data_IF_924261197218
#
_entry.id   IF_924261197218
#
_cell.length_a   1.000
_cell.length_b   1.000
_cell.length_c   1.000
_cell.angle_alpha   90.00
_cell.angle_beta   90.00
_cell.angle_gamma   90.00
#
_symmetry.space_group_name_H-M   'P 1'
#
loop_
_entity.id
_entity.type
_entity.pdbx_description
1 polymer ?
#
# COMPACT_ATOMS: atom_id res chain seq x y z
N UNK A 1 14.55 0.69 31.41
CA UNK A 1 15.42 1.26 30.50
C UNK A 1 16.96 -0.08 31.34
N UNK A 2 16.83 -1.16 31.07
CA UNK A 2 18.31 -1.63 31.08
C UNK A 2 19.25 -1.04 30.13
N UNK A 3 20.28 -0.97 30.44
CA UNK A 3 21.36 -0.45 29.27
C UNK A 3 21.95 -1.67 29.20
N UNK A 4 22.23 -1.83 27.83
CA UNK A 4 22.79 -3.30 27.35
C UNK A 4 24.41 -3.83 28.13
N UNK A 5 24.47 -4.58 28.49
CA UNK A 5 25.80 -4.44 29.20
C UNK A 5 26.58 -5.30 28.26
N UNK A 6 28.21 -5.06 28.66
CA UNK A 6 29.10 -5.75 28.45
C UNK A 6 29.09 -6.64 27.63
N UNK A 7 28.31 -7.83 28.50
CA UNK A 7 28.21 -9.10 28.11
C UNK A 7 27.72 -9.80 26.80
N UNK A 8 27.05 -8.55 26.27
CA UNK A 8 26.54 -8.81 24.85
C UNK A 8 26.88 -8.35 23.51
N UNK A 9 27.86 -7.00 23.70
CA UNK A 9 29.14 -6.74 22.54
C UNK A 9 30.26 -7.55 22.36
N UNK A 10 30.50 -8.60 23.86
CA UNK A 10 31.05 -9.91 23.95
C UNK A 10 30.62 -11.32 22.96
N UNK A 11 29.31 -11.38 22.94
CA UNK A 11 28.93 -12.35 22.45
C UNK A 11 28.50 -11.92 20.99
N UNK A 12 28.33 -10.77 20.58
CA UNK A 12 28.17 -10.04 18.99
C UNK A 12 29.35 -9.83 18.56
N UNK A 13 30.90 -10.03 18.76
CA UNK A 13 32.11 -10.13 18.79
C UNK A 13 32.61 -11.82 18.84
N UNK A 14 32.16 -12.78 19.39
CA UNK A 14 32.26 -14.31 19.43
C UNK A 14 31.54 -15.06 18.28
N UNK A 15 30.54 -14.99 18.02
CA UNK A 15 29.44 -15.36 17.44
C UNK A 15 29.09 -15.02 15.88
N UNK A 16 29.79 -14.08 15.46
CA UNK A 16 29.47 -13.76 14.18
C UNK A 16 28.66 -13.69 13.10
N UNK A 17 27.49 -12.63 13.31
CA UNK A 17 26.62 -12.22 12.06
C UNK A 17 25.80 -11.04 12.65
N UNK A 18 25.96 -10.11 12.60
CA UNK A 18 24.94 -8.98 12.57
C UNK A 18 24.25 -8.83 11.40
N UNK A 19 22.73 -9.18 10.94
CA UNK A 19 22.25 -9.35 9.97
C UNK A 19 21.38 -7.93 9.73
N UNK A 20 21.76 -6.90 9.52
CA UNK A 20 20.98 -5.70 9.40
C UNK A 20 21.49 -5.35 7.52
N UNK A 21 20.03 -5.03 7.22
CA UNK A 21 20.46 -4.56 5.97
C UNK A 21 18.45 -3.82 6.06
N UNK A 22 19.04 -1.97 6.46
CA UNK A 22 18.99 -0.86 5.57
C UNK A 22 18.66 0.06 6.63
N UNK A 23 19.55 0.93 6.66
CA UNK A 23 19.61 2.37 7.72
C UNK A 23 19.27 3.60 6.15
N UNK A 24 18.35 4.51 7.26
CA UNK A 24 17.64 5.33 6.48
C UNK A 24 18.12 7.03 7.22
N UNK A 25 18.92 7.00 8.27
CA UNK A 25 19.87 8.74 8.60
C UNK A 25 19.25 9.53 9.93
N UNK A 26 18.77 8.87 10.70
CA UNK A 26 18.19 9.63 12.04
C UNK A 26 19.14 8.57 13.14
N UNK A 27 20.46 9.46 13.99
CA UNK A 27 21.01 8.72 15.12
C UNK A 27 20.39 8.51 16.48
N UNK A 28 19.53 9.18 16.18
CA UNK A 28 18.55 9.41 17.71
C UNK A 28 17.27 8.71 17.92
N UNK A 29 17.12 8.05 17.06
CA UNK A 29 15.68 7.21 16.82
C UNK A 29 15.83 5.92 16.48
N UNK A 30 16.89 5.30 15.63
CA UNK A 30 17.09 4.18 15.32
C UNK A 30 17.13 3.08 16.60
N UNK A 31 15.91 2.14 16.55
CA UNK A 31 16.13 0.59 17.08
C UNK A 31 15.77 -0.25 16.49
N UNK A 32 17.23 -1.18 16.78
CA UNK A 32 17.21 -2.31 15.71
C UNK A 32 16.87 -3.48 16.60
N UNK A 33 16.41 -4.01 15.58
CA UNK A 33 15.78 -5.92 16.40
C UNK A 33 16.81 -6.89 16.26
N UNK A 34 17.50 -7.28 17.61
CA UNK A 34 18.91 -8.18 17.32
C UNK A 34 18.03 -9.44 17.83
N UNK A 35 18.29 -10.37 16.88
CA UNK A 35 17.82 -11.88 16.88
C UNK A 35 18.80 -12.27 17.38
N UNK A 36 19.29 -13.18 18.65
CA UNK A 36 20.47 -14.20 18.57
C UNK A 36 19.98 -15.35 17.92
N UNK A 37 21.22 -15.91 17.03
CA UNK A 37 21.20 -17.03 16.28
C UNK A 37 20.84 -18.72 17.24
N UNK A 38 19.76 -19.13 17.20
CA UNK A 38 19.34 -20.27 17.91
C UNK A 38 18.46 -20.16 18.92
N UNK A 39 17.97 -18.79 19.05
CA UNK A 39 17.01 -18.03 19.97
C UNK A 39 15.66 -17.70 19.34
N UNK A 40 14.53 -18.34 19.69
CA UNK A 40 13.27 -16.88 19.56
C UNK A 40 13.16 -15.62 20.47
N UNK A 41 14.26 -14.43 20.79
CA UNK A 41 14.59 -14.01 21.46
C UNK A 41 14.84 -12.83 20.64
N UNK A 42 13.85 -11.67 20.93
CA UNK A 42 14.10 -10.39 20.17
C UNK A 42 14.42 -9.25 21.24
N UNK A 43 15.91 -8.51 20.83
CA UNK A 43 16.39 -7.27 21.92
C UNK A 43 16.46 -6.36 20.88
N UNK A 44 15.76 -5.07 21.73
CA UNK A 44 16.00 -3.65 20.94
C UNK A 44 17.00 -3.33 21.71
N UNK A 45 18.24 -2.67 20.48
CA UNK A 45 19.49 -1.67 20.92
C UNK A 45 19.42 -0.96 19.73
N UNK A 46 19.99 0.10 20.19
CA UNK A 46 20.04 1.72 19.58
C UNK A 46 21.97 1.25 18.69
N UNK A 47 21.72 1.86 17.55
CA UNK A 47 22.81 1.87 16.82
C UNK A 47 23.60 3.08 17.06
N UNK A 48 24.92 3.28 17.46
CA UNK A 48 25.74 4.39 17.45
C UNK A 48 27.52 4.60 17.02
N UNK A 49 26.95 3.61 15.42
CA UNK A 49 27.89 3.76 14.65
C UNK A 49 27.27 4.92 13.13
N UNK A 50 28.82 5.06 13.05
CA UNK A 50 29.30 6.11 11.71
C UNK A 50 28.09 5.83 10.78
N UNK A 51 27.71 6.30 9.76
CA UNK A 51 26.65 6.07 9.06
C UNK A 51 26.68 5.56 7.91
N UNK A 52 26.40 4.50 6.90
CA UNK A 52 26.72 4.42 5.80
C UNK A 52 24.94 4.71 5.04
N UNK A 53 25.01 5.83 4.33
CA UNK A 53 23.94 5.95 3.42
C UNK A 53 23.71 5.15 1.94
N UNK A 54 22.82 4.58 1.84
CA UNK A 54 22.83 3.91 0.30
C UNK A 54 22.94 4.59 -0.39
N UNK A 55 22.48 5.84 -0.76
CA UNK A 55 22.70 7.30 -1.54
C UNK A 55 24.23 7.58 -1.87
N UNK A 56 25.29 7.19 -0.89
CA UNK A 56 26.52 7.32 -0.79
C UNK A 56 27.63 6.79 -1.68
N UNK A 57 26.72 5.14 -1.95
CA UNK A 57 27.70 4.15 -3.01
C UNK A 57 27.42 4.88 -4.32
N UNK A 58 28.62 4.80 -4.47
CA UNK A 58 28.86 4.61 -6.20
C UNK A 58 27.73 3.97 -7.27
N UNK A 59 27.77 4.61 -8.35
CA UNK A 59 26.17 3.70 -9.28
C UNK A 59 27.66 2.83 -9.79
N UNK A 60 26.74 1.36 -9.84
CA UNK A 60 27.29 0.26 -11.17
C UNK A 60 26.82 0.39 -12.10
N UNK A 61 27.85 0.82 -12.99
CA UNK A 61 27.09 1.15 -15.12
C UNK A 61 26.55 0.37 -15.57
N UNK A 62 26.95 -1.38 -14.89
CA UNK A 62 26.39 -2.31 -15.41
C UNK A 62 25.25 -3.43 -14.49
N UNK A 63 24.46 -2.81 -13.77
CA UNK A 63 23.58 -2.95 -12.78
C UNK A 63 22.80 -3.89 -13.75
N UNK A 64 22.13 -5.56 -13.27
CA UNK A 64 21.07 -6.36 -14.20
C UNK A 64 19.85 -5.58 -14.01
N UNK A 65 19.14 -5.33 -15.32
CA UNK A 65 17.94 -4.85 -15.46
C UNK A 65 16.78 -5.82 -14.90
N UNK A 66 15.94 -5.27 -13.71
CA UNK A 66 14.59 -5.91 -13.73
C UNK A 66 13.28 -5.73 -14.41
N UNK A 67 13.12 -6.59 -14.89
CA UNK A 67 11.89 -6.31 -16.06
C UNK A 67 10.55 -7.59 -15.60
N UNK A 68 9.87 -7.07 -14.43
CA UNK A 68 9.24 -7.85 -13.50
C UNK A 68 7.56 -7.04 -13.95
N UNK A 69 6.49 -7.71 -13.47
CA UNK A 69 5.47 -7.24 -13.58
C UNK A 69 4.75 -6.38 -14.66
N UNK A 70 3.74 -5.37 -14.68
CA UNK A 70 3.11 -4.79 -15.83
C UNK A 70 3.97 -3.34 -16.11
N UNK A 71 4.34 -2.89 -17.25
CA UNK A 71 4.78 -1.30 -17.09
C UNK A 71 4.27 -0.22 -16.27
N UNK A 72 4.95 0.44 -16.07
CA UNK A 72 4.16 1.88 -15.25
C UNK A 72 3.62 2.34 -16.31
N UNK A 73 2.24 2.69 -15.64
CA UNK A 73 1.09 3.85 -16.28
C UNK A 73 1.66 4.86 -16.76
N UNK A 74 1.81 5.69 -17.90
CA UNK A 74 2.17 6.69 -18.55
C UNK A 74 1.41 7.80 -17.39
N UNK A 75 2.18 9.11 -16.55
CA UNK A 75 1.72 9.73 -16.19
C UNK A 75 1.12 11.05 -16.79
N UNK A 76 -0.01 11.87 -16.94
CA UNK A 76 -0.77 12.90 -17.31
C UNK A 76 0.08 13.78 -16.69
N UNK A 77 0.21 15.49 -17.41
CA UNK A 77 1.35 16.48 -16.56
C UNK A 77 0.54 16.77 -15.71
N UNK A 78 -1.41 16.73 -15.18
CA UNK A 78 -1.50 17.21 -14.09
C UNK A 78 -1.22 16.16 -13.04
N UNK A 79 -0.90 15.17 -13.48
CA UNK A 79 -0.39 14.00 -12.48
C UNK A 79 1.06 14.20 -11.53
N UNK A 80 2.31 15.14 -12.91
CA UNK A 80 3.31 14.76 -12.66
C UNK A 80 3.77 16.30 -12.12
N UNK A 81 2.80 17.12 -11.92
CA UNK A 81 2.98 18.26 -11.02
C UNK A 81 2.74 18.01 -9.79
N UNK A 82 1.90 17.55 -9.29
CA UNK A 82 1.54 17.01 -8.32
C UNK A 82 2.34 15.97 -6.89
N UNK A 83 3.49 15.46 -8.04
CA UNK A 83 4.42 14.42 -7.44
C UNK A 83 5.10 14.96 -6.73
N UNK A 84 5.62 14.52 -5.35
CA UNK A 84 6.69 15.05 -4.42
C UNK A 84 8.26 14.49 -4.85
N UNK A 85 8.78 15.48 -4.56
CA UNK A 85 10.69 14.86 -5.21
C UNK A 85 10.86 13.26 -5.22
N UNK A 86 10.32 12.64 -4.50
CA UNK A 86 10.16 11.36 -3.75
C UNK A 86 9.73 10.61 -4.75
N UNK A 87 8.30 10.89 -5.30
CA UNK A 87 7.76 10.25 -6.14
C UNK A 87 7.69 10.18 -7.56
N UNK A 88 8.72 11.62 -7.75
CA UNK A 88 9.45 11.37 -8.87
C UNK A 88 10.53 10.71 -9.43
N UNK A 89 11.51 10.57 -7.90
CA UNK A 89 12.08 10.03 -7.91
C UNK A 89 12.37 8.01 -8.42
N UNK A 90 11.15 8.00 -7.52
CA UNK A 90 10.54 6.78 -7.45
C UNK A 90 9.73 6.49 -9.30
N UNK A 91 9.17 6.95 -9.85
CA UNK A 91 9.02 7.18 -11.48
C UNK A 91 10.63 6.68 -11.99
N UNK A 92 10.80 7.67 -11.88
CA UNK A 92 11.99 7.29 -13.17
C UNK A 92 13.19 6.95 -12.59
N UNK A 93 13.28 6.19 -11.10
CA UNK A 93 14.34 4.91 -10.88
C UNK A 93 13.93 3.31 -11.37
N UNK A 94 12.70 3.33 -11.11
CA UNK A 94 11.67 2.22 -11.82
C UNK A 94 11.61 2.33 -13.36
N UNK A 95 11.44 3.30 -14.06
CA UNK A 95 11.83 2.72 -15.55
C UNK A 95 13.68 3.02 -15.61
N UNK A 96 14.95 3.72 -14.97
CA UNK A 96 16.00 2.84 -14.99
C UNK A 96 16.43 1.48 -14.67
N UNK A 97 15.77 1.22 -13.75
CA UNK A 97 16.18 -0.44 -13.09
C UNK A 97 15.57 -1.37 -14.28
N UNK A 98 14.42 -0.83 -15.09
CA UNK A 98 13.75 -1.81 -16.29
C UNK A 98 14.89 -1.56 -17.39
N UNK A 99 15.11 -0.64 -17.85
CA UNK A 99 15.78 0.11 -18.92
C UNK A 99 17.11 -0.37 -19.23
N UNK A 100 17.78 -0.89 -18.07
CA UNK A 100 19.44 -0.70 -17.28
C UNK A 100 20.09 0.31 -17.61
N UNK A 101 19.74 1.24 -17.73
CA UNK A 101 20.17 2.94 -17.57
C UNK A 101 20.31 3.37 -16.53
N UNK A 102 20.51 4.04 -15.63
CA UNK A 102 20.65 5.03 -14.59
C UNK A 102 20.96 6.59 -15.07
N UNK A 103 20.24 7.40 -15.47
CA UNK A 103 20.72 8.99 -15.91
C UNK A 103 21.29 9.37 -14.85
N UNK A 104 22.72 9.96 -15.33
CA UNK A 104 23.52 10.90 -14.57
C UNK A 104 22.95 11.60 -13.51
N UNK A 105 21.57 12.78 -14.16
CA UNK A 105 21.26 13.60 -13.48
C UNK A 105 20.45 13.09 -11.73
N UNK A 106 19.98 11.72 -11.86
CA UNK A 106 19.26 10.62 -11.19
C UNK A 106 20.30 10.44 -10.18
N UNK A 107 21.02 9.87 -10.88
CA UNK A 107 22.43 9.17 -9.57
C UNK A 107 22.57 10.04 -8.79
N UNK A 108 22.49 12.01 -8.54
CA UNK A 108 23.23 13.11 -7.96
C UNK A 108 21.64 13.17 -7.31
N UNK A 109 21.02 12.37 -7.24
CA UNK A 109 19.34 13.23 -6.45
C UNK A 109 19.54 12.32 -5.09
N UNK A 110 19.20 13.27 -4.00
CA UNK A 110 19.55 12.80 -2.73
C UNK A 110 17.44 11.95 -2.57
N UNK A 111 17.56 10.95 -1.96
CA UNK A 111 16.41 10.28 -1.28
C UNK A 111 15.88 10.85 0.02
N UNK A 112 14.61 11.29 0.34
CA UNK A 112 14.50 11.97 1.77
C UNK A 112 14.39 10.53 2.95
N UNK A 113 14.55 11.33 3.96
CA UNK A 113 14.87 10.77 4.90
C UNK A 113 13.75 8.96 5.14
N UNK A 114 14.02 7.60 5.58
CA UNK A 114 13.09 7.13 5.68
C UNK A 114 12.47 7.70 7.08
N UNK A 115 10.94 7.15 6.77
CA UNK A 115 9.97 7.73 7.20
C UNK A 115 8.90 6.60 8.31
N UNK A 116 9.07 5.39 9.51
CA UNK A 116 8.13 4.56 9.93
C UNK A 116 6.89 4.63 8.90
N UNK A 117 6.15 5.92 8.66
CA UNK A 117 4.83 5.17 8.05
C UNK A 117 4.56 5.47 7.05
N UNK A 118 6.11 5.48 6.19
CA UNK A 118 5.92 5.53 4.59
C UNK A 118 6.96 4.95 4.73
N UNK A 119 6.46 3.95 3.34
CA UNK A 119 7.83 2.52 2.62
C UNK A 119 8.05 3.70 1.11
N UNK A 120 7.21 4.25 0.87
CA UNK A 120 7.61 4.92 -0.53
C UNK A 120 9.53 5.28 -0.60
N UNK A 121 9.84 5.86 0.83
CA UNK A 121 11.76 6.13 0.65
C UNK A 121 12.47 5.11 0.59
N UNK A 122 12.16 4.10 1.37
CA UNK A 122 12.67 2.65 1.81
C UNK A 122 12.38 2.47 0.42
N UNK A 123 11.49 2.01 -0.45
CA UNK A 123 11.56 2.04 -1.93
C UNK A 123 12.19 2.23 -2.40
N UNK A 124 12.71 3.36 -2.41
CA UNK A 124 13.57 4.38 -3.20
C UNK A 124 15.12 3.61 -2.93
N UNK A 125 15.27 4.00 -1.95
CA UNK A 125 16.76 3.36 -0.86
C UNK A 125 16.61 2.19 -1.51
N UNK A 126 16.23 0.96 -1.87
CA UNK A 126 16.15 -0.22 -2.10
C UNK A 126 16.39 -0.28 -3.48
N UNK A 127 15.56 0.30 -4.62
CA UNK A 127 16.08 0.42 -5.61
C UNK A 127 17.42 1.37 -5.99
N UNK A 128 17.98 2.35 -5.04
CA UNK A 128 18.64 2.60 -5.20
C UNK A 128 20.05 2.01 -5.09
N UNK A 129 20.27 1.09 -4.06
CA UNK A 129 20.92 -0.07 -3.13
C UNK A 129 21.28 -1.06 -4.91
N UNK A 130 19.83 -1.61 -5.73
CA UNK A 130 20.31 -2.44 -6.76
C UNK A 130 21.20 -1.66 -7.81
N UNK A 131 21.14 -0.30 -8.00
CA UNK A 131 21.79 0.16 -8.77
C UNK A 131 23.63 0.68 -8.50
N UNK A 132 23.69 0.09 -7.22
CA UNK A 132 24.84 0.60 -6.85
C UNK A 132 25.96 -0.45 -6.94
N UNK A 133 27.20 -0.15 -6.43
CA UNK A 133 28.13 -1.22 -6.46
C UNK A 133 28.18 -1.25 -4.83
N UNK A 134 26.67 -2.50 -4.49
CA UNK A 134 26.83 -2.87 -3.31
C UNK A 134 27.52 -3.85 -2.06
N UNK A 135 28.08 -4.56 -3.17
CA UNK A 135 29.29 -5.63 -2.89
C UNK A 135 28.31 -6.93 -2.13
N UNK A 136 26.78 -6.84 -1.99
CA UNK A 136 26.03 -8.44 -1.42
C UNK A 136 26.39 -9.47 -2.59
N UNK A 137 26.36 -10.57 -1.96
CA UNK A 137 26.46 -12.18 -2.35
C UNK A 137 25.31 -12.91 -1.26
N UNK A 138 25.58 -13.91 -2.49
CA UNK A 138 24.55 -14.92 -1.72
C UNK A 138 23.49 -14.83 -0.89
N UNK A 139 22.44 -15.36 0.04
CA UNK A 139 21.77 -14.60 0.70
C UNK A 139 20.98 -13.15 0.68
N UNK A 140 21.73 -12.17 0.78
CA UNK A 140 21.27 -11.04 1.32
C UNK A 140 21.42 -10.74 -0.18
N UNK A 141 22.17 -11.05 -1.29
CA UNK A 141 22.28 -10.69 -3.03
C UNK A 141 20.63 -10.86 -3.14
N UNK A 142 20.49 -13.00 -3.12
CA UNK A 142 19.11 -12.55 -3.33
C UNK A 142 17.83 -11.90 -2.55
N UNK A 143 17.63 -11.63 -1.12
CA UNK A 143 16.40 -10.78 -0.36
C UNK A 143 16.39 -9.63 -1.14
N UNK A 144 17.48 -8.87 -1.55
CA UNK A 144 17.88 -7.49 -2.46
C UNK A 144 16.82 -7.87 -3.63
N UNK A 145 17.20 -9.11 -4.47
CA UNK A 145 16.62 -9.04 -5.78
C UNK A 145 15.11 -9.18 -5.11
N UNK A 146 14.21 -10.09 -4.41
CA UNK A 146 13.19 -10.22 -4.26
C UNK A 146 12.43 -9.01 -3.97
N UNK A 147 13.29 -8.03 -3.19
CA UNK A 147 12.60 -6.75 -2.60
C UNK A 147 12.37 -5.66 -3.90
N UNK A 148 13.14 -5.89 -4.75
CA UNK A 148 13.11 -4.91 -6.08
C UNK A 148 13.02 -5.31 -6.87
N UNK A 149 12.27 -6.98 -7.30
CA UNK A 149 11.15 -7.31 -8.06
C UNK A 149 9.67 -6.85 -7.26
N UNK A 150 9.58 -7.27 -6.38
CA UNK A 150 8.47 -6.87 -5.33
C UNK A 150 7.86 -5.14 -5.70
N UNK A 151 9.14 -4.67 -5.85
CA UNK A 151 9.10 -2.96 -5.65
C UNK A 151 8.52 -2.59 -7.45
N UNK A 152 9.28 -3.19 -8.07
CA UNK A 152 8.86 -2.91 -9.47
C UNK A 152 8.09 -3.78 -9.89
N UNK A 153 7.49 -4.89 -9.85
CA UNK A 153 6.70 -5.61 -10.30
C UNK A 153 5.14 -5.40 -9.60
N UNK A 154 5.04 -4.43 -8.41
CA UNK A 154 3.73 -4.37 -7.81
C UNK A 154 3.66 -3.37 -7.22
N UNK A 155 4.53 -2.73 -6.07
CA UNK A 155 4.39 -1.63 -5.04
C UNK A 155 4.21 0.26 -6.23
N UNK A 156 5.19 0.10 -7.36
CA UNK A 156 5.18 1.16 -7.76
C UNK A 156 4.07 1.21 -9.29
N UNK A 157 3.56 -0.14 -9.65
CA UNK A 157 2.63 -0.11 -10.85
C UNK A 157 1.62 0.13 -9.80
N UNK A 158 1.04 -0.35 -8.78
CA UNK A 158 0.18 -0.14 -7.87
C UNK A 158 -0.20 1.75 -7.51
N UNK A 159 1.06 1.77 -6.94
CA UNK A 159 0.98 3.13 -6.11
C UNK A 159 0.62 4.14 -7.30
N UNK A 160 0.83 4.17 -8.74
CA UNK A 160 0.99 5.38 -10.18
C UNK A 160 -0.38 5.06 -10.83
N UNK A 161 -1.01 3.43 -10.82
CA UNK A 161 -1.99 3.47 -11.24
C UNK A 161 -3.29 4.13 -9.96
N UNK A 162 -2.88 4.16 -9.21
CA UNK A 162 -3.47 4.54 -7.53
C UNK A 162 -3.56 6.20 -8.30
N UNK A 163 -2.48 6.81 -8.61
CA UNK A 163 -2.39 8.52 -8.16
C UNK A 163 -2.84 8.59 -9.91
N UNK A 164 -2.96 7.87 -10.65
CA UNK A 164 -3.57 7.90 -12.33
C UNK A 164 -5.56 7.95 -12.21
N UNK A 165 -5.61 6.92 -11.64
CA UNK A 165 -6.86 6.57 -11.44
C UNK A 165 -7.24 7.09 -10.44
N UNK A 166 -7.19 7.97 -9.38
CA UNK A 166 -7.29 8.02 -8.61
C UNK A 166 -9.13 8.84 -7.81
N UNK A 167 -10.23 8.63 -9.09
CA UNK A 167 -11.05 8.51 -7.99
C UNK A 167 -12.03 7.28 -6.99
N UNK A 168 -12.70 7.36 -6.32
CA UNK A 168 -12.72 6.85 -5.10
C UNK A 168 -13.08 5.45 -5.58
N UNK A 169 -14.35 5.34 -6.40
CA UNK A 169 -15.25 4.68 -7.59
C UNK A 169 -14.38 3.45 -8.17
N UNK A 170 -12.53 3.95 -8.46
CA UNK A 170 -11.95 2.34 -9.06
C UNK A 170 -11.08 2.26 -8.42
N UNK A 171 -11.05 2.02 -6.96
CA UNK A 171 -10.94 1.54 -5.50
C UNK A 171 -10.50 -0.16 -5.86
N UNK A 172 -12.02 -0.71 -6.11
CA UNK A 172 -12.31 -1.92 -6.23
C UNK A 172 -11.28 -2.54 -7.55
N UNK A 173 -11.15 -1.66 -8.40
CA UNK A 173 -10.15 -2.09 -9.83
C UNK A 173 -8.80 -2.01 -9.24
N UNK A 174 -8.61 -0.94 -8.46
CA UNK A 174 -7.17 -0.99 -7.90
C UNK A 174 -7.05 -2.80 -6.98
N UNK A 175 -7.17 -3.08 -6.38
CA UNK A 175 -7.84 -4.15 -5.44
C UNK A 175 -7.08 -5.30 -6.48
N UNK A 176 -8.22 -5.70 -7.86
CA UNK A 176 -7.94 -6.43 -8.95
C UNK A 176 -6.32 -6.54 -9.74
N UNK A 177 -6.19 -5.11 -9.79
CA UNK A 177 -4.66 -4.79 -10.50
C UNK A 177 -3.73 -4.89 -9.67
N UNK A 178 -3.77 -4.91 -8.10
CA UNK A 178 -2.86 -5.36 -7.24
C UNK A 178 -2.92 -7.21 -6.68
N UNK A 179 -4.04 -7.78 -7.24
CA UNK A 179 -3.99 -9.20 -7.29
C UNK A 179 -3.44 -10.05 -8.19
N UNK A 180 -4.07 -8.85 -10.06
CA UNK A 180 -3.01 -9.33 -11.23
C UNK A 180 -1.34 -9.19 -10.81
N UNK A 181 -0.65 -7.99 -9.98
CA UNK A 181 0.93 -7.99 -9.94
C UNK A 181 0.88 -9.13 -9.23
N UNK A 182 0.39 -9.27 -8.24
CA UNK A 182 0.51 -10.19 -7.59
C UNK A 182 1.24 -11.64 -7.96
N UNK A 183 -0.05 -11.87 -8.45
CA UNK A 183 0.18 -13.31 -9.61
C UNK A 183 1.20 -13.78 -10.34
N UNK A 184 2.05 -12.93 -10.82
CA UNK A 184 3.78 -12.72 -11.22
C UNK A 184 4.37 -13.12 -10.08
N UNK A 185 4.49 -13.04 -8.80
CA UNK A 185 5.63 -13.01 -7.54
C UNK A 185 5.39 -14.59 -7.19
N UNK A 186 6.72 -15.10 -6.59
CA UNK A 186 7.21 -16.14 -6.00
C UNK A 186 6.02 -16.45 -5.05
N UNK A 187 6.06 -17.57 -4.65
CA UNK A 187 5.24 -18.08 -3.73
C UNK A 187 6.03 -17.72 -2.47
N UNK A 188 6.99 -17.86 -2.12
CA UNK A 188 7.92 -16.87 -0.85
C UNK A 188 7.07 -15.85 -0.63
N UNK A 189 7.31 -14.84 -1.94
CA UNK A 189 6.52 -13.22 -1.56
C UNK A 189 5.32 -13.16 -1.62
N UNK A 190 4.34 -14.19 -1.79
CA UNK A 190 2.82 -14.09 -1.82
C UNK A 190 2.75 -14.17 -0.48
N UNK A 191 2.76 -15.56 0.32
CA UNK A 191 2.63 -15.97 1.16
C UNK A 191 3.24 -14.69 2.67
N UNK A 192 4.43 -14.11 2.56
CA UNK A 192 4.56 -12.81 3.32
C UNK A 192 3.65 -11.78 2.93
N UNK A 193 3.36 -11.41 1.79
CA UNK A 193 2.79 -10.09 1.39
C UNK A 193 0.93 -10.51 1.94
N UNK A 194 0.08 -11.57 1.08
CA UNK A 194 -1.22 -11.93 1.32
C UNK A 194 -1.82 -11.46 2.65
N UNK A 195 -1.22 -11.97 3.83
CA UNK A 195 -1.92 -11.44 5.04
C UNK A 195 -1.84 -9.52 5.37
N UNK A 196 -1.17 -8.89 4.45
CA UNK A 196 -1.36 -7.29 5.00
C UNK A 196 -2.32 -7.40 3.41
N UNK A 197 -2.00 -7.58 2.22
CA UNK A 197 -3.21 -7.31 1.35
C UNK A 197 -4.93 -8.06 1.82
N UNK A 198 -5.07 -8.78 2.55
CA UNK A 198 -5.90 -9.95 2.61
C UNK A 198 -6.99 -8.24 4.01
N UNK A 199 -5.71 -7.91 4.63
CA UNK A 199 -6.61 -7.32 5.53
C UNK A 199 -6.31 -5.84 5.55
N UNK A 200 -6.20 -5.16 4.42
CA UNK A 200 -6.15 -4.03 3.96
C UNK A 200 -7.15 -3.88 2.60
N UNK A 201 -7.97 -4.80 2.20
CA UNK A 201 -8.70 -4.67 1.29
C UNK A 201 -10.22 -4.33 1.24
N UNK A 202 -10.25 -2.95 1.95
CA UNK A 202 -11.44 -2.53 1.91
C UNK A 202 -12.10 -1.79 1.17
N UNK A 203 -11.57 -1.38 -0.11
CA UNK A 203 -12.30 -1.22 -1.79
C UNK A 203 -12.59 -2.80 -2.34
N UNK A 204 -12.79 -3.84 -1.40
CA UNK A 204 -13.20 -4.80 -1.79
C UNK A 204 -14.78 -5.08 -1.12
N UNK A 205 -14.88 -4.35 -0.10
CA UNK A 205 -16.02 -4.04 0.22
C UNK A 205 -17.38 -4.30 -0.37
N UNK A 206 -18.87 -4.98 -0.31
CA UNK A 206 -19.60 -4.81 -1.00
C UNK A 206 -20.18 -3.54 -1.54
N UNK A 207 -20.30 -2.65 -0.33
CA UNK A 207 -20.82 -1.34 -0.79
C UNK A 207 -19.96 -0.54 -1.91
N UNK A 208 -18.42 -0.68 -1.84
CA UNK A 208 -17.77 -0.42 -2.65
C UNK A 208 -17.58 -0.89 -4.10
N UNK A 209 -18.10 -2.29 -4.28
CA UNK A 209 -18.00 -3.13 -5.69
C UNK A 209 -19.18 -2.68 -6.66
N UNK A 210 -20.26 -2.20 -5.56
CA UNK A 210 -21.99 -2.03 -6.29
C UNK A 210 -21.22 -0.97 -6.53
N UNK A 211 -21.01 0.42 -5.74
CA UNK A 211 -21.20 1.50 -6.06
C UNK A 211 -20.13 1.60 -7.55
N UNK A 212 -18.96 0.84 -7.44
CA UNK A 212 -18.26 0.91 -8.67
C UNK A 212 -19.13 0.43 -9.69
N UNK A 213 -19.92 -0.64 -10.07
CA UNK A 213 -20.73 -1.25 -10.82
C UNK A 213 -21.92 -0.18 -11.39
N UNK A 214 -22.66 0.63 -10.35
CA UNK A 214 -23.89 2.03 -10.54
C UNK A 214 -22.78 2.74 -12.06
N UNK A 215 -21.64 3.09 -11.11
CA UNK A 215 -20.95 4.22 -12.21
C UNK A 215 -20.27 3.90 -13.23
N UNK A 216 -20.70 2.45 -13.78
CA UNK A 216 -19.61 2.14 -14.74
C UNK A 216 -20.10 2.40 -15.90
N UNK A 217 -19.46 2.86 -16.96
CA UNK A 217 -19.46 3.29 -18.31
C UNK A 217 -20.34 1.62 -18.86
N UNK A 218 -20.16 0.84 -18.49
CA UNK A 218 -20.55 -0.63 -19.15
C UNK A 218 -21.52 -0.62 -18.30
N UNK A 219 -22.67 -0.97 -19.48
CA UNK A 219 -24.26 -1.44 -19.02
C UNK A 219 -24.25 -2.78 -18.81
N UNK A 220 -23.48 -3.96 -18.52
CA UNK A 220 -23.47 -4.74 -18.08
C UNK A 220 -23.13 -4.61 -16.56
N UNK A 221 -22.18 -4.15 -16.25
CA UNK A 221 -22.06 -3.74 -14.57
C UNK A 221 -23.05 -3.41 -14.33
N UNK A 222 -23.60 -2.53 -14.82
CA UNK A 222 -24.88 -1.50 -14.06
C UNK A 222 -25.70 -1.89 -13.80
N UNK A 223 -26.11 -3.16 -14.67
CA UNK A 223 -27.45 -4.29 -14.49
C UNK A 223 -26.50 -5.16 -12.87
N UNK A 224 -25.86 -5.75 -13.12
CA UNK A 224 -24.93 -6.71 -12.05
C UNK A 224 -25.21 -5.90 -10.74
N UNK A 225 -25.21 -4.33 -10.41
CA UNK A 225 -24.57 -3.61 -9.52
C UNK A 225 -26.26 -3.21 -9.22
N UNK A 226 -27.11 -3.13 -10.06
CA UNK A 226 -28.75 -2.83 -9.48
C UNK A 226 -29.30 -4.23 -9.08
N UNK A 227 -29.06 -5.41 -9.49
CA UNK A 227 -29.24 -6.39 -9.29
C UNK A 227 -29.30 -7.06 -7.73
N UNK A 228 -28.29 -6.55 -7.66
CA UNK A 228 -27.45 -7.03 -6.31
C UNK A 228 -28.17 -6.26 -4.95
N UNK A 229 -28.30 -5.18 -5.26
CA UNK A 229 -29.49 -3.63 -4.82
C UNK A 229 -30.80 -4.42 -4.35
N UNK A 230 -31.09 -4.75 -6.04
CA UNK A 230 -32.64 -5.50 -5.93
C UNK A 230 -32.81 -6.84 -4.76
N UNK A 231 -31.83 -7.43 -4.61
CA UNK A 231 -31.21 -8.96 -3.74
C UNK A 231 -31.40 -8.54 -2.48
N UNK A 232 -30.40 -7.33 -2.05
CA UNK A 232 -30.38 -6.27 -0.55
C UNK A 232 -31.33 -6.29 -0.06
N UNK A 233 -32.41 -5.28 -1.02
CA UNK A 233 -33.85 -4.81 -0.89
C UNK A 233 -34.63 -6.04 -0.42
N UNK A 234 -34.98 -6.67 -1.36
CA UNK A 234 -36.21 -8.23 -1.46
C UNK A 234 -37.38 -7.21 -1.80
N UNK A 235 -38.65 -7.56 -1.48
CA UNK A 235 -39.88 -7.10 -2.29
C UNK A 235 -40.73 -6.10 -1.64
N UNK A 236 -40.72 -5.16 -2.11
CA UNK A 236 -41.52 -3.86 -2.00
C UNK A 236 -41.85 -3.11 -3.02
N UNK A 237 -42.11 -2.15 -2.66
CA UNK A 237 -43.56 -1.30 -3.57
C UNK A 237 -42.14 -0.47 -4.22
N UNK A 238 -41.90 -0.57 -5.72
CA UNK A 238 -40.36 0.66 -6.01
C UNK A 238 -40.68 1.80 -5.98
N UNK A 239 -41.92 2.39 -6.14
CA UNK A 239 -42.05 4.21 -5.68
C UNK A 239 -41.57 4.34 -4.51
N UNK A 240 -41.95 3.97 -3.58
CA UNK A 240 -41.51 3.87 -1.50
C UNK A 240 -40.51 3.30 -1.00
N UNK A 241 -39.76 2.11 -1.62
CA UNK A 241 -39.13 1.09 -1.46
C UNK A 241 -37.84 1.91 -1.29
N UNK A 242 -37.15 1.78 0.05
CA UNK A 242 -35.76 2.81 0.50
C UNK A 242 -34.79 1.75 0.87
N UNK A 243 -33.44 2.25 0.81
CA UNK A 243 -32.29 1.35 1.69
C UNK A 243 -32.02 1.33 2.48
N UNK A 244 -31.87 0.38 3.89
CA UNK A 244 -31.24 0.13 5.03
C UNK A 244 -30.46 1.55 5.40
N UNK A 245 -30.61 2.23 6.07
CA UNK A 245 -29.49 3.47 6.02
C UNK A 245 -29.09 3.52 7.79
N UNK A 246 -29.43 2.01 8.27
CA UNK A 246 -29.03 2.12 9.91
C UNK A 246 -27.07 1.77 9.88
N UNK A 247 -27.07 1.72 11.25
CA UNK A 247 -25.32 1.82 11.27
C UNK A 247 -24.99 0.61 11.18
N UNK A 248 -23.98 0.37 10.07
CA UNK A 248 -23.17 -0.86 10.04
C UNK A 248 -22.27 -1.05 10.61
N UNK A 249 -21.64 -1.97 11.03
CA UNK A 249 -20.30 -2.86 11.28
C UNK A 249 -19.24 -2.73 10.57
N UNK A 250 -18.15 -2.55 10.66
CA UNK A 250 -17.11 -2.32 9.15
C UNK A 250 -16.16 -3.82 9.66
N UNK A 251 -16.42 -4.55 8.53
CA UNK A 251 -15.83 -5.89 8.60
C UNK A 251 -15.44 -5.62 7.38
N UNK A 252 -14.10 -6.33 7.28
CA UNK A 252 -12.76 -6.14 6.09
C UNK A 252 -13.56 -7.93 4.97
N UNK A 253 -13.84 -7.54 3.99
CA UNK A 253 -13.95 -9.06 3.53
C UNK A 253 -13.31 -10.05 3.30
N UNK A 254 -13.28 -11.08 2.80
CA UNK A 254 -12.88 -12.26 2.73
C UNK A 254 -12.39 -11.88 0.78
N UNK A 255 -11.28 -11.46 0.19
CA UNK A 255 -11.02 -11.16 -1.09
C UNK A 255 -10.57 -13.08 -1.74
N UNK A 256 -11.61 -13.27 -3.12
CA UNK A 256 -10.81 -14.26 -3.70
C UNK A 256 -9.54 -13.61 -4.64
N UNK A 257 -8.41 -14.54 -4.09
CA UNK A 257 -7.34 -14.23 -5.04
C UNK A 257 -7.22 -14.20 -6.40
N UNK A 258 -8.18 -14.97 -6.78
CA UNK A 258 -7.74 -15.54 -8.41
C UNK A 258 -9.17 -14.99 -8.90
N UNK A 259 -9.39 -13.81 -8.32
CA UNK A 259 -10.79 -12.65 -8.92
C UNK A 259 -9.88 -12.28 -10.25
N UNK A 260 -10.91 -11.95 -11.34
CA UNK A 260 -10.40 -11.15 -12.78
C UNK A 260 -11.65 -10.37 -12.91
N UNK A 261 -13.20 -9.95 -12.01
CA UNK A 261 -13.46 -8.90 -12.47
C UNK A 261 -14.47 -8.98 -10.71
N UNK A 262 -14.47 -7.19 -10.87
CA UNK A 262 -15.71 -7.01 -9.64
C UNK A 262 -16.55 -7.65 -8.94
N UNK A 263 -17.02 -8.63 -10.06
CA UNK A 263 -18.29 -9.25 -9.50
C UNK A 263 -17.73 -10.94 -8.47
N UNK A 264 -15.87 -10.65 -9.04
CA UNK A 264 -15.23 -12.26 -8.77
C UNK A 264 -14.76 -11.86 -6.96
N UNK A 265 -14.71 -10.70 -7.14
CA UNK A 265 -13.88 -10.48 -5.82
C UNK A 265 -14.15 -10.62 -3.88
N UNK A 266 -15.53 -11.11 -4.26
CA UNK A 266 -15.78 -11.46 -2.90
C UNK A 266 -17.26 -12.56 -2.64
N UNK A 267 -17.46 -13.54 -2.54
CA UNK A 267 -18.71 -13.88 -1.86
C UNK A 267 -19.74 -13.10 -1.54
N UNK A 268 -20.52 -13.53 -2.10
CA UNK A 268 -22.10 -12.44 -1.92
C UNK A 268 -22.91 -13.12 -1.29
N UNK A 269 -22.75 -14.31 -0.75
CA UNK A 269 -23.58 -14.89 0.51
C UNK A 269 -24.00 -14.69 1.56
N UNK A 270 -22.99 -13.48 2.10
CA UNK A 270 -23.30 -13.21 3.80
C UNK A 270 -22.60 -11.51 4.08
N UNK A 271 -23.26 -10.75 4.53
CA UNK A 271 -22.95 -9.49 5.02
C UNK A 271 -22.89 -8.13 3.67
N UNK A 272 -24.06 -8.80 2.84
CA UNK A 272 -23.72 -7.65 1.43
C UNK A 272 -24.65 -6.75 1.78
N UNK A 273 -23.86 -5.48 1.65
CA UNK A 273 -24.81 -4.20 1.83
C UNK A 273 -24.99 -3.19 0.52
N UNK A 274 -25.52 -2.65 0.67
CA UNK A 274 -26.27 -1.49 -0.91
C UNK A 274 -24.91 -0.10 0.01
N UNK A 275 -24.98 0.86 -1.25
CA UNK A 275 -23.87 1.47 -0.81
C UNK A 275 -24.63 2.64 0.45
N UNK A 276 -24.42 3.22 1.11
CA UNK A 276 -24.81 4.38 1.41
C UNK A 276 -25.40 5.42 0.19
N UNK A 277 -25.14 6.01 -0.60
CA UNK A 277 -25.48 7.03 -1.38
C UNK A 277 -26.66 6.12 -2.42
N UNK A 278 -27.29 4.98 -2.21
CA UNK A 278 -28.07 4.49 -2.45
C UNK A 278 -29.36 4.40 -1.84
N UNK A 279 -29.77 4.26 -0.29
CA UNK A 279 -30.22 4.20 0.42
C UNK A 279 -31.38 5.09 0.60
N UNK A 280 -31.37 6.48 0.12
CA UNK A 280 -31.84 7.57 0.11
C UNK A 280 -32.51 7.41 -1.01
N UNK A 281 -32.74 6.37 -2.12
CA UNK A 281 -33.14 6.66 -3.19
C UNK A 281 -34.27 4.97 -3.63
N UNK A 282 -35.03 5.56 -4.10
CA UNK A 282 -36.20 4.38 -4.37
C UNK A 282 -35.90 3.69 -5.44
N UNK A 283 -36.22 2.32 -5.64
CA UNK A 283 -35.82 1.08 -5.85
C UNK A 283 -35.86 1.53 -7.24
N UNK A 284 -37.45 2.00 -7.46
CA UNK A 284 -37.38 2.62 -9.20
C UNK A 284 -36.07 3.67 -9.82
N UNK A 285 -35.98 4.74 -8.42
CA UNK A 285 -34.54 5.21 -9.23
C UNK A 285 -33.26 4.47 -9.17
N UNK A 286 -32.89 3.70 -8.32
CA UNK A 286 -31.86 2.71 -8.49
C UNK A 286 -32.05 2.11 -10.02
N UNK A 287 -33.14 1.46 -10.05
CA UNK A 287 -33.25 1.07 -11.60
C UNK A 287 -32.98 1.44 -12.80
N UNK A 288 -33.39 3.21 -12.55
CA UNK A 288 -32.79 4.03 -13.85
C UNK A 288 -31.26 3.79 -13.84
N UNK A 289 -30.27 3.71 -12.83
CA UNK A 289 -28.98 3.22 -13.67
C UNK A 289 -28.69 2.20 -14.43
N UNK A 290 -29.60 1.20 -14.81
CA UNK A 290 -29.21 0.48 -15.74
C UNK A 290 -28.77 1.40 -17.34
N UNK A 291 -29.52 2.34 -17.70
CA UNK A 291 -29.95 3.23 -18.60
C UNK A 291 -28.59 4.46 -18.50
N UNK A 292 -28.26 4.65 -16.80
CA UNK A 292 -27.96 5.98 -17.39
C UNK A 292 -26.66 5.69 -15.62
N UNK A 293 -25.40 5.92 -16.03
CA UNK A 293 -24.52 5.93 -14.75
C UNK A 293 -24.88 6.81 -13.85
N UNK A 294 -24.37 6.14 -12.92
CA UNK A 294 -24.89 7.07 -11.19
C UNK A 294 -23.28 7.48 -11.54
N UNK A 295 -24.21 9.39 -10.97
CA UNK A 295 -22.81 10.00 -10.83
C UNK A 295 -22.73 10.46 -9.41
N UNK A 296 -21.29 10.78 -9.33
CA UNK A 296 -20.81 10.40 -7.80
C UNK A 296 -20.05 11.50 -7.88
N UNK A 297 -19.39 12.61 -6.71
CA UNK A 297 -18.54 13.55 -6.50
C UNK A 297 -17.19 12.56 -6.70
N UNK A 298 -16.61 13.25 -7.64
CA UNK A 298 -14.72 13.06 -7.82
C UNK A 298 -14.15 13.20 -6.26
N UNK A 299 -13.98 12.41 -5.65
CA UNK A 299 -13.36 12.14 -4.45
C UNK A 299 -11.98 11.15 -4.99
N UNK A 300 -10.64 12.00 -4.41
CA UNK A 300 -10.15 11.34 -4.62
C UNK A 300 -9.59 10.04 -3.69
N UNK A 301 -8.99 8.90 -4.13
CA UNK A 301 -9.37 7.58 -2.85
C UNK A 301 -7.98 7.55 -2.25
N UNK A 302 -7.26 8.40 -2.72
CA UNK A 302 -6.01 9.32 -1.51
C UNK A 302 -5.43 10.20 -1.54
N UNK A 303 -5.45 11.02 -0.24
CA UNK A 303 -5.40 11.97 -0.02
C UNK A 303 -3.86 12.94 0.94
N UNK A 304 -3.56 13.58 0.12
CA UNK A 304 -2.63 14.34 1.15
C UNK A 304 -2.79 14.06 2.79
N UNK A 305 -4.14 14.64 2.93
CA UNK A 305 -4.58 14.26 4.64
C UNK A 305 -4.65 13.20 5.44
N UNK A 306 -5.30 12.01 4.39
CA UNK A 306 -5.27 10.78 4.44
C UNK A 306 -3.46 10.06 4.85
N UNK A 307 -2.76 10.52 4.19
CA UNK A 307 -1.31 10.05 4.99
C UNK A 307 -0.82 10.86 6.10
N UNK A 308 -1.20 11.95 6.41
CA UNK A 308 -0.83 12.49 7.55
C UNK A 308 -2.33 12.12 8.29
N UNK A 309 -3.17 11.64 8.79
CA UNK A 309 -4.30 10.75 9.38
C UNK A 309 -3.22 9.58 9.65
N UNK A 310 -2.69 8.80 8.24
CA UNK A 310 -2.02 7.51 8.93
C UNK A 310 -0.55 7.75 9.41
N UNK A 311 -0.04 8.70 8.97
CA UNK A 311 0.47 9.03 10.07
C UNK A 311 0.41 9.47 11.92
N UNK A 312 -0.25 10.65 12.20
CA UNK A 312 -0.59 10.86 13.00
C UNK A 312 -0.88 9.60 14.04
N UNK A 313 -1.65 8.11 13.44
CA UNK A 313 -2.08 7.33 13.67
C UNK A 313 -1.10 6.75 14.23
N UNK A 314 -0.37 6.49 13.68
CA UNK A 314 0.78 5.85 13.50
C UNK A 314 1.81 6.16 14.98
N UNK A 315 1.96 7.81 14.74
CA UNK A 315 2.91 7.72 16.15
C UNK A 315 2.02 7.47 17.01
N UNK A 316 0.83 8.15 17.30
CA UNK A 316 -0.23 7.46 18.72
C UNK A 316 -0.39 6.06 18.86
N UNK A 317 -0.17 5.13 17.95
CA UNK A 317 -0.17 3.70 18.29
C UNK A 317 1.30 3.42 18.86
N UNK A 318 2.25 3.98 18.61
CA UNK A 318 3.94 3.44 18.74
C UNK A 318 3.59 4.21 20.82
N UNK A 319 2.91 5.18 21.01
CA UNK A 319 3.26 5.65 22.18
C UNK A 319 1.93 5.33 23.19
N UNK A 320 0.60 4.84 22.66
CA UNK A 320 -0.63 3.87 23.62
C UNK A 320 -0.71 3.33 23.30
N UNK A 321 -1.19 2.69 24.31
CA UNK A 321 -1.97 1.14 24.07
C UNK A 321 -3.24 0.84 23.53
N UNK A 322 -3.77 1.55 24.68
CA UNK A 322 -5.45 1.65 24.49
C UNK A 322 -5.96 2.70 23.24
N UNK A 323 -7.25 1.90 22.39
CA UNK A 323 -7.98 2.83 21.32
C UNK A 323 -7.97 4.04 21.99
N UNK A 324 -8.67 4.25 23.14
CA UNK A 324 -9.10 5.67 23.82
C UNK A 324 -8.33 6.59 24.13
N UNK A 325 -6.55 5.97 24.18
CA UNK A 325 -5.70 7.15 24.75
C UNK A 325 -5.28 7.35 23.46
N UNK A 326 -4.91 6.56 22.46
CA UNK A 326 -4.88 6.97 21.01
C UNK A 326 -5.79 7.82 20.38
N UNK A 327 -7.02 7.54 20.31
CA UNK A 327 -8.39 9.11 20.22
C UNK A 327 -7.97 9.91 20.69
N UNK A 328 -7.97 9.80 22.09
CA UNK A 328 -7.66 11.35 23.27
C UNK A 328 -6.52 11.79 22.93
N UNK A 329 -5.29 11.15 22.33
CA UNK A 329 -3.73 11.85 21.85
C UNK A 329 -4.21 12.93 20.65
N UNK A 330 -4.92 12.08 19.76
CA UNK A 330 -5.14 12.30 18.15
C UNK A 330 -5.67 13.61 18.01
N UNK A 331 -6.87 13.47 19.05
CA UNK A 331 -8.24 14.91 19.14
C UNK A 331 -6.96 16.07 19.71
N UNK A 332 -6.26 15.72 20.72
CA UNK A 332 -5.87 16.95 21.24
C UNK A 332 -4.64 17.37 20.75
N UNK A 333 -3.89 16.49 19.64
CA UNK A 333 -2.96 17.00 18.98
C UNK A 333 -3.65 17.81 17.72
N UNK A 334 -4.67 17.60 16.97
CA UNK A 334 -5.75 18.22 16.19
C UNK A 334 -5.82 19.47 16.87
N UNK A 335 -6.97 19.51 17.59
CA UNK A 335 -7.08 20.36 18.42
C UNK A 335 -6.30 21.93 19.04
N UNK A 336 -5.00 21.70 18.89
CA UNK A 336 -3.81 22.65 18.96
C UNK A 336 -3.01 22.94 17.97
N UNK A 337 -3.88 22.86 16.29
CA UNK A 337 -3.40 23.62 15.17
C UNK A 337 -4.09 24.15 15.10
#
# INVERSE_FOLDING_TARGET
MKEIGEDFEKKCREEGSISCILFDGRIDMTNVIMEAEGSEQSYMGKIKEEHYSVANLDINPNFNCICVGPPLIKLPDEVIQDLSTDQHYGYKIVCAVREGVLPAKLALLEIGPVNHSRWLTTANRFLRLWVSKHGLRGKNLKNLQLIVEFIIGVYYPCWFNAKVKHCWIKGPRHILFQLDCLKSQKKEVLDLVMPTVRRSAWYAHSEMLIQALLCSEDQKDRINGVEKILTIRGEGDPNSQLGDSSVRMRKTPEINTEATSINDLISWSDGVLEPPLTCSLSTLEVKGFINSPMKVPNWPCHTQSIERVVKMVTEASAKYYSQEKRDGAIRAQEASK
#
